data_IF_007382618441
#
_entry.id   IF_007382618441
#
_cell.length_a   1.000
_cell.length_b   1.000
_cell.length_c   1.000
_cell.angle_alpha   90.00
_cell.angle_beta   90.00
_cell.angle_gamma   90.00
#
_symmetry.space_group_name_H-M   'P 1'
#
loop_
_entity.id
_entity.type
_entity.pdbx_description
1 polymer ?
#
# COMPACT_ATOMS: atom_id res chain seq x y z
N UNK A 1 -2.24 -16.88 -6.79
CA UNK A 1 -1.85 -15.84 -6.04
C UNK A 1 -2.84 -16.04 -4.53
N UNK A 2 -2.67 -15.16 -3.20
CA UNK A 2 -3.11 -15.07 -2.30
C UNK A 2 -4.26 -15.25 -2.01
N UNK A 3 -5.14 -14.14 -2.94
CA UNK A 3 -6.66 -15.05 -2.91
C UNK A 3 -7.18 -15.32 -3.58
N UNK A 4 -6.75 -16.39 -4.38
CA UNK A 4 -7.25 -17.31 -5.35
C UNK A 4 -8.51 -18.52 -4.50
N UNK A 5 -9.22 -18.80 -5.55
CA UNK A 5 -10.23 -19.70 -4.53
C UNK A 5 -9.24 -21.10 -3.74
N UNK A 6 -7.75 -21.76 -4.25
CA UNK A 6 -7.16 -22.88 -3.57
C UNK A 6 -6.89 -22.88 -2.42
N UNK A 7 -6.51 -20.86 -1.80
CA UNK A 7 -6.70 -20.39 -0.30
C UNK A 7 -7.57 -20.63 0.77
N UNK A 8 -9.03 -20.89 -0.35
CA UNK A 8 -10.47 -20.58 1.23
C UNK A 8 -10.65 -22.14 1.84
N UNK A 9 -11.22 -21.11 3.04
CA UNK A 9 -10.95 -22.29 3.95
C UNK A 9 -9.69 -22.93 4.87
N UNK A 10 -8.76 -21.78 4.43
CA UNK A 10 -7.08 -22.66 4.81
C UNK A 10 -6.76 -20.89 5.69
N UNK A 11 -7.85 -19.91 5.71
CA UNK A 11 -6.84 -18.62 5.77
C UNK A 11 -6.01 -18.29 7.46
N UNK A 12 -6.63 -19.55 8.22
CA UNK A 12 -5.62 -19.83 9.39
C UNK A 12 -3.93 -19.80 8.98
N UNK A 13 -3.61 -20.26 8.23
CA UNK A 13 -2.30 -20.27 8.30
C UNK A 13 -1.52 -19.08 7.65
N UNK A 14 -0.80 -19.19 9.38
CA UNK A 14 0.23 -17.93 8.94
C UNK A 14 1.05 -17.40 7.68
N UNK A 15 1.61 -18.49 6.68
CA UNK A 15 2.61 -18.13 5.62
C UNK A 15 2.15 -16.86 4.89
N UNK A 16 1.04 -17.55 4.46
CA UNK A 16 0.21 -16.83 3.83
C UNK A 16 0.10 -15.24 3.67
N UNK A 17 -0.61 -14.75 4.92
CA UNK A 17 -0.01 -13.86 5.47
C UNK A 17 1.08 -13.16 5.43
N UNK A 18 2.17 -13.34 6.19
CA UNK A 18 3.50 -13.56 6.46
C UNK A 18 3.99 -12.92 5.09
N UNK A 19 3.68 -13.74 4.06
CA UNK A 19 4.12 -13.33 2.29
C UNK A 19 3.40 -11.81 1.54
N UNK A 20 2.29 -11.40 2.19
CA UNK A 20 1.59 -10.51 1.71
C UNK A 20 1.73 -9.60 2.70
N UNK A 21 2.29 -9.71 3.97
CA UNK A 21 3.05 -8.20 4.52
C UNK A 21 4.41 -8.00 4.44
N UNK A 22 5.08 -8.87 3.94
CA UNK A 22 6.37 -8.82 3.61
C UNK A 22 6.34 -7.98 2.16
N UNK A 23 5.74 -8.21 1.20
CA UNK A 23 5.41 -7.54 -0.19
C UNK A 23 5.16 -6.13 0.00
N UNK A 24 4.34 -5.90 0.50
CA UNK A 24 4.00 -4.68 1.23
C UNK A 24 4.65 -3.95 2.00
N UNK A 25 5.30 -4.76 2.90
CA UNK A 25 6.62 -4.40 3.58
C UNK A 25 8.25 -3.92 2.27
N UNK A 26 8.03 -4.58 1.18
CA UNK A 26 9.43 -4.37 0.54
C UNK A 26 8.81 -3.35 -0.55
N UNK A 27 7.86 -3.18 -0.78
CA UNK A 27 7.32 -1.99 -1.94
C UNK A 27 7.32 -0.52 -0.63
N UNK A 28 7.08 -0.30 0.17
CA UNK A 28 6.41 0.55 1.00
C UNK A 28 8.32 1.00 1.39
N UNK A 29 8.92 0.00 1.71
CA UNK A 29 10.69 0.24 1.98
C UNK A 29 11.65 1.09 0.49
N UNK A 30 10.76 0.40 -0.55
CA UNK A 30 11.23 1.20 -1.92
C UNK A 30 11.24 2.46 -2.05
N UNK A 31 9.96 3.14 -1.64
CA UNK A 31 9.36 3.95 -2.02
C UNK A 31 9.96 5.32 -0.91
N UNK A 32 10.31 4.74 0.83
CA UNK A 32 11.28 5.47 1.52
C UNK A 32 12.55 5.99 1.03
N UNK A 33 13.29 4.45 0.50
CA UNK A 33 14.08 4.94 -0.01
C UNK A 33 14.64 5.65 -0.82
N UNK A 34 13.81 5.75 -1.93
CA UNK A 34 13.75 6.63 -3.10
C UNK A 34 13.36 8.06 -2.52
N UNK A 35 12.62 8.56 -1.50
CA UNK A 35 12.12 9.51 -1.40
C UNK A 35 13.65 10.10 -0.59
N UNK A 36 14.21 9.78 0.24
CA UNK A 36 15.48 9.58 0.60
C UNK A 36 16.75 10.38 -0.22
N UNK A 37 16.65 9.33 -0.97
CA UNK A 37 17.14 10.04 -2.48
C UNK A 37 16.98 10.91 -2.85
N UNK A 38 15.96 11.40 -3.20
CA UNK A 38 15.94 12.12 -3.88
C UNK A 38 16.25 13.55 -3.16
N UNK A 39 15.41 13.50 -1.58
CA UNK A 39 15.91 14.60 -1.16
C UNK A 39 17.20 15.07 -0.81
N UNK A 40 18.53 13.94 -0.81
CA UNK A 40 19.77 13.60 -0.57
C UNK A 40 20.28 14.50 -2.43
N UNK A 41 19.93 13.91 -3.69
CA UNK A 41 20.12 14.62 -5.05
C UNK A 41 19.34 15.88 -4.96
N UNK A 42 18.48 16.42 -4.13
CA UNK A 42 18.42 17.89 -4.31
C UNK A 42 19.03 18.74 -3.54
N UNK A 43 19.44 17.88 -2.43
CA UNK A 43 20.26 19.06 -1.47
C UNK A 43 21.41 18.71 -2.30
N UNK A 44 22.39 18.03 -2.99
CA UNK A 44 23.46 18.16 -4.04
C UNK A 44 23.39 19.02 -4.80
N UNK A 45 21.82 18.98 -5.34
CA UNK A 45 21.67 19.93 -6.80
C UNK A 45 21.67 21.75 -6.33
N UNK A 46 21.06 21.72 -5.20
CA UNK A 46 21.05 23.50 -4.37
C UNK A 46 22.35 23.48 -3.87
N UNK A 47 23.65 22.41 -3.73
CA UNK A 47 24.56 23.33 -3.12
C UNK A 47 25.42 23.65 -4.63
N UNK A 48 25.51 22.70 -5.28
CA UNK A 48 26.38 23.22 -7.04
C UNK A 48 25.53 24.13 -7.39
N UNK A 49 24.27 24.69 -7.07
CA UNK A 49 23.68 25.77 -7.87
C UNK A 49 24.22 27.26 -6.96
N UNK A 50 25.43 27.15 -5.62
CA UNK A 50 25.94 27.97 -5.12
C UNK A 50 27.13 28.43 -5.31
N UNK A 51 27.59 27.17 -5.69
CA UNK A 51 29.13 27.16 -6.22
C UNK A 51 29.08 27.97 -8.04
N UNK A 52 30.24 27.99 -8.37
CA UNK A 52 30.01 28.64 -9.47
C UNK A 52 30.54 27.35 -10.66
N UNK A 53 29.61 25.93 -10.77
CA UNK A 53 29.96 24.85 -11.18
C UNK A 53 29.54 24.73 -12.63
N UNK A 54 29.86 24.08 -13.65
CA UNK A 54 30.30 24.09 -14.92
C UNK A 54 28.86 23.50 -15.14
N UNK A 55 28.40 24.32 -16.49
CA UNK A 55 26.25 23.76 -16.77
C UNK A 55 26.74 22.08 -17.33
N UNK A 56 28.18 21.85 -17.23
CA UNK A 56 27.63 20.27 -17.76
C UNK A 56 27.49 19.34 -16.59
N UNK A 57 28.13 19.74 -15.19
CA UNK A 57 27.60 19.40 -14.11
C UNK A 57 26.42 19.79 -13.44
N UNK A 58 25.79 20.62 -13.91
CA UNK A 58 24.30 21.27 -13.22
C UNK A 58 23.57 20.28 -14.34
N UNK A 59 23.40 19.96 -15.53
CA UNK A 59 22.74 19.23 -16.15
C UNK A 59 22.60 17.66 -16.27
N UNK A 60 23.78 17.49 -15.52
CA UNK A 60 24.21 15.85 -15.31
C UNK A 60 23.45 15.81 -13.79
N UNK A 61 23.04 16.64 -12.89
CA UNK A 61 23.03 16.03 -11.53
C UNK A 61 21.53 16.32 -11.93
N UNK A 62 20.86 17.82 -12.61
CA UNK A 62 19.03 17.51 -12.86
C UNK A 62 18.91 16.23 -14.05
N UNK A 63 19.19 15.57 -14.65
CA UNK A 63 18.64 14.79 -15.08
C UNK A 63 19.03 13.68 -14.46
N UNK A 64 19.76 13.46 -13.49
CA UNK A 64 20.15 12.38 -12.30
C UNK A 64 19.10 12.55 -11.23
N UNK A 65 18.19 13.79 -11.13
CA UNK A 65 17.21 14.15 -10.45
C UNK A 65 15.68 13.96 -10.74
N UNK A 66 15.44 14.20 -11.99
CA UNK A 66 14.15 14.03 -13.01
C UNK A 66 14.21 12.41 -12.96
N UNK A 67 15.45 11.81 -13.15
CA UNK A 67 15.32 10.34 -13.51
C UNK A 67 14.77 9.55 -11.88
N UNK A 68 15.17 9.72 -10.64
CA UNK A 68 14.95 9.80 -9.25
C UNK A 68 13.81 10.54 -9.30
N UNK A 69 13.21 11.07 -9.39
CA UNK A 69 11.78 11.79 -9.43
C UNK A 69 10.53 10.49 -10.49
N UNK A 70 10.85 10.60 -11.76
CA UNK A 70 10.49 9.65 -12.46
C UNK A 70 10.48 7.98 -11.76
N UNK A 71 11.07 7.40 -11.04
CA UNK A 71 11.42 6.52 -10.68
C UNK A 71 10.41 6.25 -9.28
N UNK A 72 10.49 7.16 -8.53
CA UNK A 72 9.57 7.14 -7.31
C UNK A 72 7.62 7.49 -7.43
N UNK A 73 8.16 8.15 -8.55
CA UNK A 73 6.49 8.50 -9.00
C UNK A 73 5.48 7.02 -9.31
N UNK A 74 6.48 5.98 -10.68
CA UNK A 74 5.91 4.89 -10.36
C UNK A 74 6.14 4.09 -9.16
N UNK A 75 6.74 3.83 -8.18
CA UNK A 75 6.80 2.91 -6.92
C UNK A 75 5.82 3.25 -6.73
N UNK A 76 5.99 4.88 -5.91
CA UNK A 76 4.30 5.50 -5.73
C UNK A 76 3.16 5.05 -5.93
N UNK A 77 2.82 4.87 -6.93
CA UNK A 77 1.95 4.31 -8.01
C UNK A 77 1.86 2.70 -8.04
N UNK A 78 2.95 2.00 -7.56
CA UNK A 78 2.84 0.47 -7.81
C UNK A 78 2.16 0.52 -5.80
N UNK A 79 2.44 1.17 -5.08
CA UNK A 79 2.41 0.73 -3.54
C UNK A 79 0.98 1.30 -3.64
N UNK A 80 0.43 2.03 -4.14
CA UNK A 80 -0.87 2.29 -4.48
C UNK A 80 -2.04 1.05 -4.64
N UNK A 81 -1.44 0.76 -6.17
CA UNK A 81 -2.42 -0.12 -6.51
C UNK A 81 -2.18 -1.66 -6.00
N UNK A 82 -1.21 -1.82 -5.18
CA UNK A 82 -0.77 -2.90 -3.74
C UNK A 82 -1.39 -2.76 -2.82
N UNK A 83 -1.44 -1.70 -2.65
CA UNK A 83 -2.75 -1.32 -1.11
C UNK A 83 -4.18 -1.70 -1.45
N UNK A 84 -4.55 -0.91 -2.50
CA UNK A 84 -5.64 -0.99 -3.52
C UNK A 84 -6.26 -2.03 -3.55
N UNK A 85 -5.67 -2.67 -4.22
CA UNK A 85 -6.11 -4.33 -4.96
C UNK A 85 -6.44 -4.96 -3.96
N UNK A 86 -5.20 -4.67 -3.07
CA UNK A 86 -5.30 -5.79 -1.89
C UNK A 86 -6.26 -5.99 -0.71
N UNK A 87 -6.78 -4.45 -0.28
CA UNK A 87 -7.87 -3.99 0.46
C UNK A 87 -9.34 -4.49 -0.63
N UNK A 88 -9.08 -4.58 -1.73
CA UNK A 88 -10.40 -4.45 -2.79
C UNK A 88 -10.64 -6.32 -2.15
N UNK A 89 -9.60 -7.04 -2.41
CA UNK A 89 -9.59 -8.81 -2.57
C UNK A 89 -10.21 -9.01 -0.96
N UNK A 90 -9.38 -8.09 0.09
CA UNK A 90 -10.42 -8.85 1.00
C UNK A 90 -11.91 -8.86 0.96
N UNK A 91 -12.36 -7.29 0.77
CA UNK A 91 -13.78 -6.95 1.05
C UNK A 91 -14.34 -7.67 0.11
N UNK A 92 -13.82 -7.99 -1.37
CA UNK A 92 -14.76 -9.67 -2.31
C UNK A 92 -14.72 -10.29 -1.20
N UNK A 93 -13.86 -11.05 -0.88
CA UNK A 93 -13.59 -12.55 -0.26
C UNK A 93 -14.59 -12.27 1.07
N UNK A 94 -14.34 -11.37 1.78
CA UNK A 94 -15.59 -11.34 2.85
C UNK A 94 -16.96 -10.86 2.14
N UNK A 95 -17.41 -10.56 1.54
CA UNK A 95 -18.58 -10.45 0.97
C UNK A 95 -18.88 -11.90 0.24
N UNK A 96 -17.75 -12.69 -0.20
CA UNK A 96 -18.52 -14.09 -1.71
C UNK A 96 -19.03 -14.93 -0.38
N UNK A 97 -19.74 -15.97 -0.84
CA UNK A 97 -20.50 -16.95 -0.37
C UNK A 97 -19.56 -18.31 -0.64
N UNK A 98 -18.22 -18.45 -0.19
CA UNK A 98 -17.08 -19.56 -0.53
C UNK A 98 -18.21 -20.91 0.14
N UNK A 99 -18.70 -21.64 -0.27
CA UNK A 99 -19.09 -22.76 0.34
C UNK A 99 -18.08 -23.85 0.71
N UNK A 100 -16.51 -23.11 0.56
CA UNK A 100 -16.31 -24.36 1.43
C UNK A 100 -15.48 -23.49 2.82
N UNK A 101 -15.50 -22.17 2.77
CA UNK A 101 -14.97 -21.63 4.53
C UNK A 101 -16.59 -21.38 5.14
N UNK A 102 -15.53 -22.61 6.34
CA UNK A 102 -16.38 -22.06 7.26
C UNK A 102 -16.76 -20.91 8.15
N UNK A 103 -17.11 -20.67 9.21
CA UNK A 103 -17.06 -19.78 10.41
C UNK A 103 -15.76 -19.28 10.88
N UNK A 104 -15.48 -19.91 11.39
CA UNK A 104 -13.96 -20.11 12.04
C UNK A 104 -12.59 -19.40 10.64
N UNK A 105 -12.69 -20.23 9.24
CA UNK A 105 -12.41 -19.42 8.63
C UNK A 105 -12.72 -17.89 8.15
N UNK A 106 -13.69 -17.68 7.96
CA UNK A 106 -14.48 -16.42 8.00
C UNK A 106 -14.07 -15.07 9.07
N UNK A 107 -14.11 -15.72 10.01
CA UNK A 107 -13.51 -14.63 11.36
C UNK A 107 -12.22 -14.77 11.43
N UNK A 108 -10.96 -15.55 11.01
CA UNK A 108 -9.76 -15.66 10.38
C UNK A 108 -9.39 -14.39 9.06
N UNK A 109 -10.40 -14.96 8.09
CA UNK A 109 -10.05 -13.64 7.30
C UNK A 109 -10.42 -11.81 7.65
N UNK A 110 -11.43 -11.80 8.32
CA UNK A 110 -11.65 -11.16 8.86
C UNK A 110 -10.77 -10.34 10.01
N UNK A 111 -9.89 -11.14 11.31
CA UNK A 111 -9.25 -10.55 11.39
C UNK A 111 -7.79 -10.24 10.66
N UNK A 112 -7.44 -10.63 9.84
CA UNK A 112 -6.44 -10.63 9.04
C UNK A 112 -6.98 -8.86 8.12
N UNK A 113 -7.93 -8.78 7.59
CA UNK A 113 -8.26 -7.80 7.16
C UNK A 113 -8.14 -6.51 8.11
N UNK A 114 -8.96 -6.30 9.43
CA UNK A 114 -8.28 -5.98 10.69
C UNK A 114 -7.14 -5.60 10.89
N UNK A 115 -6.55 -6.27 10.61
CA UNK A 115 -4.69 -6.49 11.01
C UNK A 115 -4.81 -5.58 9.52
N UNK A 116 -4.53 -6.37 8.14
CA UNK A 116 -3.86 -5.07 7.21
C UNK A 116 -4.28 -3.65 7.52
N UNK A 117 -5.28 -3.55 7.52
CA UNK A 117 -5.86 -1.87 7.11
C UNK A 117 -5.23 -0.97 8.75
N UNK A 118 -4.96 -1.56 9.66
CA UNK A 118 -4.28 -0.96 10.73
C UNK A 118 -2.85 -1.16 11.13
N UNK A 119 -2.07 -1.75 9.84
CA UNK A 119 -0.75 -1.91 9.69
C UNK A 119 -0.22 -1.17 9.06
N UNK A 120 -1.44 -0.88 7.79
CA UNK A 120 -0.88 -0.20 6.73
C UNK A 120 -2.04 1.23 6.42
N UNK A 121 -2.51 1.48 7.69
CA UNK A 121 -2.96 3.15 7.98
C UNK A 121 -2.80 4.16 7.34
N UNK A 122 -1.44 4.18 7.29
CA UNK A 122 -1.21 5.83 6.55
C UNK A 122 -1.31 5.81 4.71
N UNK A 123 -1.10 4.89 4.23
CA UNK A 123 -1.09 4.23 2.66
C UNK A 123 -2.93 4.25 2.82
N UNK A 124 -3.48 3.27 3.42
CA UNK A 124 -5.09 3.37 3.61
C UNK A 124 -5.37 4.58 3.72
N UNK A 125 -5.00 5.52 4.59
CA UNK A 125 -5.86 7.05 4.62
C UNK A 125 -5.40 7.81 3.32
N UNK A 126 -4.22 7.84 2.98
CA UNK A 126 -3.70 8.99 1.76
C UNK A 126 -4.50 8.18 0.31
N UNK A 127 -4.92 6.71 -0.07
CA UNK A 127 -6.16 6.36 -0.78
C UNK A 127 -7.04 6.30 -0.01
N UNK A 128 -7.46 7.14 0.79
CA UNK A 128 -9.50 7.05 1.55
C UNK A 128 -10.63 7.39 0.13
N UNK A 129 -10.07 8.35 -0.41
CA UNK A 129 -10.96 8.24 -1.47
C UNK A 129 -11.52 7.73 -2.75
N UNK A 130 -10.14 7.01 -3.06
CA UNK A 130 -10.66 5.69 -3.82
C UNK A 130 -11.08 4.47 -3.18
N UNK A 131 -10.58 4.02 -1.82
CA UNK A 131 -11.10 3.10 -1.48
C UNK A 131 -12.45 3.14 -0.71
N UNK A 132 -13.21 3.80 -0.56
CA UNK A 132 -14.71 4.93 -0.53
C UNK A 132 -15.69 4.55 -1.38
N UNK A 133 -15.02 4.87 -2.64
CA UNK A 133 -15.56 4.77 -3.90
C UNK A 133 -16.31 3.77 -4.53
N UNK A 134 -14.77 2.56 -4.17
CA UNK A 134 -15.04 1.16 -4.48
C UNK A 134 -15.09 0.16 -3.71
N UNK A 135 -14.58 0.29 -2.57
CA UNK A 135 -14.67 -0.84 -1.64
C UNK A 135 -15.83 -0.61 -0.22
N UNK A 136 -15.35 0.81 0.25
CA UNK A 136 -16.11 1.07 1.31
C UNK A 136 -17.55 1.64 1.14
N UNK A 137 -18.18 1.25 0.05
CA UNK A 137 -19.64 1.57 -0.56
C UNK A 137 -20.43 1.69 0.48
N UNK A 138 -21.59 1.78 0.12
CA UNK A 138 -22.85 1.88 0.95
C UNK A 138 -23.48 0.36 0.85
N UNK A 139 -23.22 -0.16 -0.38
CA UNK A 139 -23.32 -1.38 -0.40
C UNK A 139 -22.90 -2.77 0.21
N UNK A 140 -21.19 -2.16 1.18
CA UNK A 140 -20.21 -2.96 1.82
C UNK A 140 -20.70 -3.38 3.32
N UNK A 141 -20.77 -4.48 3.20
CA UNK A 141 -21.06 -5.01 4.97
C UNK A 141 -20.44 -4.17 6.02
N UNK A 142 -21.33 -4.04 7.11
CA UNK A 142 -21.56 -3.27 7.93
C UNK A 142 -19.95 -3.66 8.63
N UNK A 143 -19.56 -4.49 8.99
CA UNK A 143 -18.01 -4.98 9.84
C UNK A 143 -17.03 -4.83 8.59
N UNK A 144 -17.04 -4.78 7.20
CA UNK A 144 -16.14 -4.04 6.13
C UNK A 144 -15.92 -2.59 6.43
N UNK A 145 -17.18 -1.83 6.54
CA UNK A 145 -17.17 -0.24 6.70
C UNK A 145 -16.84 -0.31 8.27
N UNK A 146 -16.73 -0.32 8.93
CA UNK A 146 -16.62 -0.17 10.51
C UNK A 146 -15.15 -0.70 10.65
N UNK A 147 -14.44 -1.60 9.93
CA UNK A 147 -12.96 -1.85 9.92
C UNK A 147 -12.07 -0.32 9.14
N UNK A 148 -12.92 0.21 8.25
CA UNK A 148 -12.41 1.52 7.59
C UNK A 148 -12.26 2.76 8.82
N UNK A 149 -13.61 2.42 9.41
CA UNK A 149 -13.82 3.77 10.68
C UNK A 149 -12.72 3.67 11.36
N UNK A 150 -12.91 2.59 12.03
CA UNK A 150 -11.87 2.61 13.30
C UNK A 150 -10.66 3.28 12.67
N UNK A 151 -10.03 2.60 11.50
CA UNK A 151 -8.53 3.16 10.90
C UNK A 151 -8.85 4.48 10.93
N UNK A 152 -9.77 5.04 10.60
CA UNK A 152 -9.71 6.46 10.17
C UNK A 152 -9.76 7.49 11.72
N UNK A 153 -10.28 6.79 12.69
CA UNK A 153 -10.21 7.51 14.06
C UNK A 153 -8.93 7.14 14.87
N UNK A 154 -8.22 5.93 14.22
CA UNK A 154 -6.44 5.64 14.48
C UNK A 154 -6.25 6.52 13.77
N UNK A 155 -6.27 7.80 12.61
CA UNK A 155 -5.63 8.46 11.91
C UNK A 155 -5.86 9.37 11.75
N UNK A 156 -7.09 10.35 12.66
CA UNK A 156 -7.25 11.79 13.00
C UNK A 156 -6.41 11.95 13.94
#
# INVERSE_FOLDING_TARGET
>A
MLFDNGHVGSWSKFHYWEILHNTVKKVNMRVVQLQGRLEAANTAANAMADDDVSVAAENQTAESVEHVEATLAQMVQEQKDVVVSTTRHFARLLSSDLGAAGELDRAWLHGRFKEFLRTYRVQIMENAPVLESEVFTAEASSDVRQAFEDVRKLSA
#
